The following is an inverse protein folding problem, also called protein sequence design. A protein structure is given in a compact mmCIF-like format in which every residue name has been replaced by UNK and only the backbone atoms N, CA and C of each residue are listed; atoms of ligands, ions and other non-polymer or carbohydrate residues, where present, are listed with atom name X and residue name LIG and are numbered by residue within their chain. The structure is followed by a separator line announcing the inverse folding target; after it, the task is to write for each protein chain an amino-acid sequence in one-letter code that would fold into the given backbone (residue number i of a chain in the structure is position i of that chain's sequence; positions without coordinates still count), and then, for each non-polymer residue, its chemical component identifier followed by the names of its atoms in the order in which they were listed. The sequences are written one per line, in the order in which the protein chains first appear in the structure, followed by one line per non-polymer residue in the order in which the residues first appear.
data_IF_062467444792
#
_entry.id   IF_062467444792
#
_cell.length_a   1.000
_cell.length_b   1.000
_cell.length_c   1.000
_cell.angle_alpha   90.00
_cell.angle_beta   90.00
_cell.angle_gamma   90.00
#
_symmetry.space_group_name_H-M   'P 1'
#
loop_
_entity.id
_entity.type
_entity.pdbx_description
1 polymer ?
#
# COMPACT_ATOMS: atom_id res chain seq x y z
N UNK A 1 8.87 8.49 21.90
CA UNK A 1 7.61 7.55 21.37
C UNK A 1 7.49 8.10 19.91
N UNK A 2 6.69 7.29 19.11
CA UNK A 2 6.92 7.42 18.11
C UNK A 2 4.89 7.24 17.29
N UNK A 3 4.75 8.46 16.95
CA UNK A 3 3.40 8.77 16.87
C UNK A 3 3.00 8.00 15.53
N UNK A 4 1.94 7.17 15.56
CA UNK A 4 1.01 6.21 14.62
C UNK A 4 0.94 7.35 13.57
N UNK A 5 0.87 6.75 12.14
CA UNK A 5 0.91 7.41 10.98
C UNK A 5 -0.55 7.23 10.50
N UNK A 6 -1.13 7.98 9.88
CA UNK A 6 -2.69 7.76 9.40
C UNK A 6 -2.18 6.41 8.09
N UNK A 7 -3.60 6.03 8.75
CA UNK A 7 -3.65 5.11 7.07
C UNK A 7 -4.20 5.27 5.87
N UNK A 8 -3.16 4.54 5.13
CA UNK A 8 -2.87 4.84 3.59
C UNK A 8 -4.18 3.51 3.07
N UNK A 9 -5.29 4.59 2.24
CA UNK A 9 -6.26 3.53 2.04
C UNK A 9 -5.76 2.90 0.26
N UNK A 10 -5.36 3.66 -0.22
CA UNK A 10 -4.90 3.00 -1.87
C UNK A 10 -3.65 2.38 -1.48
N UNK A 11 -3.16 1.54 -2.21
CA UNK A 11 -2.21 0.39 -2.60
C UNK A 11 -2.18 1.35 -3.84
N UNK A 12 -1.12 1.80 -4.84
CA UNK A 12 -1.04 1.83 -6.09
C UNK A 12 0.70 1.49 -6.69
N UNK A 13 0.67 0.46 -7.36
CA UNK A 13 1.86 0.30 -7.79
C UNK A 13 2.86 1.03 -8.59
N UNK A 14 2.38 2.34 -9.03
CA UNK A 14 2.82 3.10 -9.73
C UNK A 14 4.07 4.22 -8.24
N UNK A 15 3.51 4.12 -6.81
CA UNK A 15 4.35 4.36 -6.10
C UNK A 15 5.59 4.15 -5.69
N UNK A 16 6.25 4.73 -5.25
CA UNK A 16 7.94 3.96 -4.48
C UNK A 16 7.64 3.60 -3.24
N UNK A 17 7.68 2.13 -3.07
CA UNK A 17 7.77 1.29 -1.85
C UNK A 17 9.11 0.70 -1.46
N UNK A 18 10.05 1.04 -1.84
CA UNK A 18 11.76 0.39 -1.83
C UNK A 18 12.36 1.82 -2.39
N UNK A 19 13.47 1.63 -1.19
CA UNK A 19 15.21 2.33 -1.34
C UNK A 19 16.12 1.84 -1.62
N UNK A 20 17.10 2.47 -2.27
CA UNK A 20 18.37 1.78 -2.14
C UNK A 20 19.14 2.05 -0.76
N UNK A 21 19.02 3.09 -0.13
CA UNK A 21 19.79 3.74 0.69
C UNK A 21 19.64 2.98 2.42
N UNK A 22 17.88 1.94 2.38
CA UNK A 22 17.87 1.02 2.90
C UNK A 22 17.03 0.12 2.51
N UNK A 23 18.27 -1.06 1.83
CA UNK A 23 17.34 -1.82 0.57
C UNK A 23 17.18 -3.34 1.55
N UNK A 24 17.31 -3.70 2.87
CA UNK A 24 16.46 -4.60 3.71
C UNK A 24 14.85 -3.86 4.34
N UNK A 25 14.95 -2.55 4.32
CA UNK A 25 13.42 -2.49 3.89
C UNK A 25 12.44 -2.07 2.82
N UNK A 26 11.07 -2.45 3.02
CA UNK A 26 10.48 -2.17 1.65
C UNK A 26 10.27 -2.99 0.46
N UNK A 27 9.63 -2.95 -0.90
CA UNK A 27 9.41 -4.46 -1.90
C UNK A 27 9.31 -3.81 -2.76
N UNK A 28 10.19 -4.28 -3.98
CA UNK A 28 10.23 -3.24 -5.65
C UNK A 28 8.91 -3.76 -5.92
N UNK A 29 7.83 -2.87 -6.39
CA UNK A 29 6.98 -3.56 -7.38
C UNK A 29 6.96 -2.75 -8.81
N UNK A 30 6.10 -3.75 -10.04
CA UNK A 30 6.07 -4.14 -11.22
C UNK A 30 5.82 -2.25 -12.30
N UNK A 31 5.24 -1.47 -11.24
CA UNK A 31 4.53 -0.34 -11.74
C UNK A 31 3.83 -0.52 -13.14
N UNK A 32 3.15 -1.20 -12.77
CA UNK A 32 1.88 -1.39 -13.88
C UNK A 32 0.88 -1.02 -14.20
N UNK A 33 0.86 -0.12 -13.27
CA UNK A 33 -0.48 0.72 -12.82
C UNK A 33 -2.10 0.33 -11.82
N UNK A 34 -1.63 -1.05 -11.39
CA UNK A 34 -1.85 -1.54 -10.65
C UNK A 34 -2.70 -0.60 -9.28
N UNK A 35 -3.85 -1.25 -8.87
CA UNK A 35 -4.64 0.20 -7.63
C UNK A 35 -5.20 -1.28 -6.68
N UNK A 36 -4.95 -1.11 -5.46
CA UNK A 36 -5.85 -2.07 -4.50
C UNK A 36 -6.98 -0.65 -3.57
N UNK A 37 -8.02 -1.03 -3.34
CA UNK A 37 -8.23 0.32 -2.58
C UNK A 37 -9.41 -0.08 -1.85
N UNK A 38 -9.29 0.16 -0.50
CA UNK A 38 -10.16 -0.47 0.56
C UNK A 38 -11.52 -0.05 0.48
N UNK A 39 -12.38 0.01 0.10
CA UNK A 39 -13.91 0.19 0.35
C UNK A 39 -14.77 0.44 1.20
N UNK A 40 -14.76 -1.02 2.57
CA UNK A 40 -15.17 -1.01 3.52
C UNK A 40 -14.43 -2.11 4.28
N UNK A 41 -14.63 -1.71 5.51
CA UNK A 41 -13.56 -2.63 6.56
C UNK A 41 -14.85 -2.99 8.03
N UNK A 42 -14.95 -4.12 8.45
CA UNK A 42 -15.62 -4.80 9.27
C UNK A 42 -15.32 -5.72 10.13
N UNK A 43 -14.08 -5.38 11.33
CA UNK A 43 -13.42 -6.15 12.19
C UNK A 43 -12.17 -6.46 11.12
N UNK A 44 -12.47 -7.74 10.97
CA UNK A 44 -10.77 -8.42 10.39
C UNK A 44 -11.30 -8.35 8.68
N UNK A 45 -12.65 -8.27 8.56
CA UNK A 45 -13.41 -8.59 6.78
C UNK A 45 -13.06 -7.22 5.93
N UNK A 46 -13.22 -7.08 5.00
CA UNK A 46 -12.84 -6.20 3.61
C UNK A 46 -13.30 -6.33 2.85
N UNK A 47 -14.03 -5.57 2.31
CA UNK A 47 -13.93 -5.47 0.91
C UNK A 47 -13.05 -4.62 0.30
N UNK A 48 -12.55 -4.89 -0.96
CA UNK A 48 -11.72 -4.10 -1.92
C UNK A 48 -11.97 -4.06 -3.00
N UNK A 49 -11.17 -3.05 -3.86
CA UNK A 49 -11.66 -2.95 -5.58
C UNK A 49 -10.45 -3.03 -5.63
N UNK A 50 -9.98 -3.82 -6.70
CA UNK A 50 -8.48 -4.09 -7.64
C UNK A 50 -8.85 -3.63 -8.99
N UNK A 51 -8.30 -2.20 -9.37
CA UNK A 51 -8.49 -1.83 -10.56
C UNK A 51 -6.75 -1.76 -11.57
N UNK A 52 -6.56 -1.37 -12.93
CA UNK A 52 -5.40 -1.68 -13.70
C UNK A 52 -5.79 -0.18 -14.37
#
# INVERSE_FOLDING_TARGET
MVAGADGVRVFDDRNNFWSAEVPSYGVKVPHAGVTIKVLTQTGTSMWILVSR
#
